data_IF_801583980671
#
_entry.id   IF_801583980671
#
_cell.length_a   1.000
_cell.length_b   1.000
_cell.length_c   1.000
_cell.angle_alpha   90.00
_cell.angle_beta   90.00
_cell.angle_gamma   90.00
#
_symmetry.space_group_name_H-M   'P 1'
#
loop_
_entity.id
_entity.type
_entity.pdbx_description
1 polymer ?
#
# COMPACT_ATOMS: atom_id res chain seq x y z
N UNK A 1 -12.50 -17.55 7.52
CA UNK A 1 -11.62 -17.66 8.32
C UNK A 1 -10.74 -16.50 9.07
N UNK A 2 -11.67 -16.15 9.73
CA UNK A 2 -10.80 -14.55 10.20
C UNK A 2 -9.80 -15.25 11.20
N UNK A 3 -8.54 -14.49 10.93
CA UNK A 3 -7.35 -14.61 11.60
C UNK A 3 -7.44 -12.95 12.41
N UNK A 4 -7.38 -13.40 13.84
CA UNK A 4 -8.02 -12.22 15.09
C UNK A 4 -6.44 -11.65 14.50
N UNK A 5 -6.13 -9.95 15.23
CA UNK A 5 -5.45 -9.07 15.41
C UNK A 5 -4.77 -9.76 16.93
N UNK A 6 -4.29 -10.51 16.97
CA UNK A 6 -3.31 -11.47 17.89
C UNK A 6 -1.57 -11.12 17.83
N UNK A 7 -1.22 -9.98 19.31
CA UNK A 7 0.11 -10.64 19.61
C UNK A 7 0.03 -11.79 19.83
N UNK A 8 0.95 -12.28 19.03
CA UNK A 8 0.85 -13.87 18.56
C UNK A 8 2.39 -14.20 19.53
N UNK A 9 2.13 -14.71 21.28
CA UNK A 9 3.15 -15.51 21.74
C UNK A 9 3.08 -16.74 21.38
N UNK A 10 4.17 -17.03 20.40
CA UNK A 10 4.79 -18.25 20.42
C UNK A 10 5.04 -18.83 21.87
N UNK A 11 4.19 -20.02 21.90
CA UNK A 11 4.64 -21.01 23.27
C UNK A 11 5.94 -21.56 23.12
N UNK A 12 6.54 -21.48 23.82
CA UNK A 12 7.83 -22.16 24.63
C UNK A 12 7.60 -23.76 24.32
N UNK A 13 8.47 -24.26 23.78
CA UNK A 13 8.98 -25.83 24.29
C UNK A 13 10.21 -25.48 24.73
N UNK A 14 10.37 -26.40 25.93
CA UNK A 14 10.91 -26.37 26.72
C UNK A 14 12.49 -26.75 26.16
N UNK A 15 12.86 -27.49 25.34
CA UNK A 15 14.23 -27.90 25.34
C UNK A 15 15.12 -27.51 23.97
N UNK A 16 14.75 -26.17 23.30
CA UNK A 16 16.52 -25.85 22.90
C UNK A 16 17.40 -24.77 23.62
N UNK A 17 18.59 -24.80 23.57
CA UNK A 17 19.41 -23.41 23.82
C UNK A 17 19.23 -22.26 22.98
N UNK A 18 18.59 -21.49 22.64
CA UNK A 18 18.33 -20.48 21.96
C UNK A 18 19.48 -19.25 22.41
N UNK A 19 20.29 -18.69 21.10
CA UNK A 19 20.29 -17.32 21.35
C UNK A 19 20.20 -16.24 22.07
N UNK A 20 20.05 -15.49 23.07
CA UNK A 20 18.85 -14.59 23.14
C UNK A 20 19.35 -13.35 22.23
N UNK A 21 18.25 -12.78 21.81
CA UNK A 21 17.59 -11.75 21.37
C UNK A 21 17.10 -11.13 22.76
N UNK A 22 17.09 -10.03 23.26
CA UNK A 22 16.11 -9.32 24.36
C UNK A 22 14.90 -8.97 24.14
N UNK A 23 13.90 -10.08 24.45
CA UNK A 23 12.85 -9.95 24.30
C UNK A 23 11.99 -9.23 25.87
N UNK A 24 11.27 -8.39 25.45
CA UNK A 24 10.68 -7.74 26.58
C UNK A 24 9.62 -8.81 27.59
N UNK A 25 10.44 -9.61 28.29
CA UNK A 25 9.50 -10.39 28.84
C UNK A 25 8.63 -9.95 30.48
N UNK A 26 7.63 -9.49 30.58
CA UNK A 26 7.14 -9.08 31.52
C UNK A 26 7.02 -10.38 32.62
N UNK A 27 8.30 -11.13 32.92
CA UNK A 27 7.93 -12.73 34.08
C UNK A 27 7.42 -11.87 35.21
N UNK A 28 6.97 -12.50 35.90
CA UNK A 28 6.27 -12.39 37.57
C UNK A 28 7.46 -12.94 38.36
N UNK A 29 8.77 -11.79 38.74
CA UNK A 29 9.52 -11.52 39.60
C UNK A 29 10.57 -10.19 40.19
N UNK A 30 10.14 -9.64 40.93
CA UNK A 30 9.99 -8.46 41.57
C UNK A 30 10.66 -7.26 40.54
N UNK A 31 9.65 -6.13 41.07
CA UNK A 31 10.05 -4.70 39.85
C UNK A 31 11.30 -4.36 40.73
N UNK A 32 12.36 -4.40 39.66
CA UNK A 32 14.14 -4.29 39.97
C UNK A 32 13.36 -2.38 39.42
N UNK A 33 13.43 -1.51 40.10
CA UNK A 33 13.49 -0.15 40.12
C UNK A 33 14.18 0.65 39.01
N UNK A 34 15.94 -0.03 39.18
CA UNK A 34 16.82 -0.22 38.43
C UNK A 34 16.58 -0.38 36.72
N UNK A 35 15.71 -1.40 36.37
CA UNK A 35 15.61 -1.70 35.28
C UNK A 35 14.71 -0.37 34.76
N UNK A 36 13.49 -0.18 35.33
CA UNK A 36 12.32 0.77 35.42
C UNK A 36 13.10 2.55 35.17
N UNK A 37 13.86 2.44 35.70
CA UNK A 37 14.83 3.72 35.44
C UNK A 37 15.21 3.68 34.00
N UNK A 38 16.02 2.43 33.35
CA UNK A 38 16.75 2.32 32.27
C UNK A 38 15.75 2.63 31.17
N UNK A 39 14.63 1.86 31.96
CA UNK A 39 13.27 1.51 30.37
C UNK A 39 12.97 3.22 30.08
N UNK A 40 12.46 3.68 31.16
CA UNK A 40 12.16 4.78 31.11
C UNK A 40 12.87 5.76 30.66
N UNK A 41 14.67 5.96 30.62
CA UNK A 41 15.56 6.92 30.44
C UNK A 41 15.63 6.18 28.46
N UNK A 42 15.84 5.14 28.63
CA UNK A 42 15.49 4.68 26.85
C UNK A 42 14.33 4.74 26.37
N UNK A 43 13.37 5.14 26.54
CA UNK A 43 11.54 5.33 26.11
C UNK A 43 12.11 7.01 26.45
N UNK A 44 12.30 7.78 27.10
CA UNK A 44 12.56 9.28 26.78
C UNK A 44 13.46 9.73 25.72
N UNK A 45 14.57 9.01 25.87
CA UNK A 45 15.83 9.59 24.68
C UNK A 45 14.89 9.08 22.97
N UNK A 46 14.01 8.25 23.26
CA UNK A 46 13.65 7.48 21.78
C UNK A 46 12.17 9.06 21.74
N UNK A 47 11.51 8.97 22.63
CA UNK A 47 10.86 10.19 22.59
C UNK A 47 11.38 11.34 22.24
N UNK A 48 12.42 11.56 22.88
CA UNK A 48 13.22 12.88 22.45
C UNK A 48 13.82 13.28 20.93
N UNK A 49 14.46 11.92 20.39
CA UNK A 49 14.85 11.66 19.29
C UNK A 49 13.21 11.83 18.06
N UNK A 50 12.32 11.30 18.42
CA UNK A 50 10.96 11.74 17.77
C UNK A 50 10.37 13.05 17.76
N UNK A 51 10.97 13.91 18.47
CA UNK A 51 10.09 15.26 18.94
C UNK A 51 10.57 16.15 17.97
N UNK A 52 12.13 15.95 17.08
CA UNK A 52 12.70 16.89 16.57
C UNK A 52 12.49 16.96 15.05
N UNK A 53 11.46 16.47 14.37
CA UNK A 53 11.48 16.66 12.73
C UNK A 53 10.24 17.18 12.24
N UNK A 54 10.09 17.55 11.26
CA UNK A 54 8.74 18.37 10.05
C UNK A 54 7.61 17.74 10.70
N UNK A 55 7.51 15.92 10.96
CA UNK A 55 6.76 15.41 11.10
C UNK A 55 6.33 14.59 12.51
N UNK A 56 7.19 15.75 13.31
CA UNK A 56 6.84 15.36 15.01
C UNK A 56 5.27 16.22 15.56
N UNK A 57 4.92 15.14 15.56
CA UNK A 57 3.43 15.62 16.19
C UNK A 57 1.93 15.11 15.26
N UNK A 58 2.31 14.46 13.78
CA UNK A 58 1.65 13.93 13.52
C UNK A 58 0.81 12.45 13.45
N UNK A 59 0.09 11.55 12.80
CA UNK A 59 -0.32 10.52 12.82
C UNK A 59 0.82 9.52 12.94
N UNK A 60 1.34 9.96 11.86
CA UNK A 60 2.42 9.12 11.43
C UNK A 60 4.51 9.75 11.98
N UNK A 61 5.06 9.35 12.68
CA UNK A 61 6.43 9.72 12.38
C UNK A 61 7.07 9.18 11.32
N UNK A 62 7.36 9.60 10.71
CA UNK A 62 7.98 9.17 9.25
C UNK A 62 9.79 9.03 9.59
N UNK A 63 10.42 9.35 10.52
CA UNK A 63 11.64 9.72 10.64
C UNK A 63 11.56 8.27 11.26
N UNK A 64 10.87 7.78 12.61
CA UNK A 64 10.64 6.67 12.94
C UNK A 64 10.77 6.02 11.73
N UNK A 65 9.66 5.44 11.05
CA UNK A 65 9.14 4.82 10.40
C UNK A 65 10.68 4.36 9.56
N UNK A 66 11.10 5.33 8.75
CA UNK A 66 12.60 5.32 8.20
C UNK A 66 14.20 4.42 8.93
N UNK A 67 13.62 4.63 10.35
CA UNK A 67 14.89 4.10 11.05
C UNK A 67 14.88 3.15 11.37
N UNK A 68 13.46 2.58 11.93
CA UNK A 68 12.98 1.58 12.29
C UNK A 68 12.83 0.14 11.21
N UNK A 69 12.58 0.64 9.65
CA UNK A 69 12.95 -0.14 8.42
C UNK A 69 14.34 -0.24 7.83
N UNK A 70 15.15 0.52 7.76
CA UNK A 70 16.39 0.70 7.99
C UNK A 70 17.13 -0.49 8.71
N UNK A 71 17.39 -0.08 10.19
CA UNK A 71 17.70 -1.37 11.29
C UNK A 71 17.26 -2.68 10.84
N UNK A 72 15.80 -2.83 10.33
CA UNK A 72 15.57 -4.29 10.30
C UNK A 72 16.46 -4.82 8.77
N UNK A 73 16.28 -4.02 7.89
CA UNK A 73 17.11 -4.62 6.79
C UNK A 73 18.55 -4.59 7.10
N UNK A 74 19.35 -3.92 7.53
CA UNK A 74 20.85 -4.26 7.82
C UNK A 74 20.87 -5.51 8.83
N UNK A 75 20.08 -5.72 9.64
CA UNK A 75 20.07 -6.58 11.03
C UNK A 75 19.12 -7.54 9.48
N UNK A 76 19.09 -8.14 8.39
CA UNK A 76 18.52 -8.75 7.42
C UNK A 76 19.65 -9.50 6.58
N UNK A 77 20.74 -8.36 6.59
CA UNK A 77 21.89 -8.18 5.72
C UNK A 77 21.53 -7.66 4.44
N UNK A 78 21.28 -6.49 4.36
CA UNK A 78 21.22 -5.36 2.70
C UNK A 78 22.60 -5.28 2.35
N UNK A 79 22.94 -5.89 1.50
CA UNK A 79 24.58 -5.69 0.95
C UNK A 79 24.28 -4.61 -0.04
N UNK A 80 25.18 -3.63 -0.36
CA UNK A 80 25.29 -2.48 -1.89
C UNK A 80 24.97 -3.23 -2.76
N UNK A 81 24.20 -2.67 -3.72
CA UNK A 81 24.50 -3.02 -5.14
C UNK A 81 25.65 -3.03 -5.92
N UNK A 82 26.80 -4.33 -6.18
CA UNK A 82 28.03 -4.41 -7.03
C UNK A 82 27.61 -3.96 -8.27
N UNK A 83 28.77 -3.58 -8.98
CA UNK A 83 28.69 -2.93 -10.83
C UNK A 83 28.57 -4.29 -11.72
N UNK A 84 28.49 -5.57 -11.36
CA UNK A 84 28.26 -6.71 -11.75
C UNK A 84 26.45 -6.81 -11.59
N UNK A 85 26.20 -6.56 -10.56
CA UNK A 85 24.48 -6.52 -10.83
C UNK A 85 23.82 -5.29 -11.36
N UNK A 86 25.00 -4.51 -11.55
CA UNK A 86 24.07 -3.09 -12.09
C UNK A 86 23.88 -3.52 -13.44
N UNK A 87 25.05 -4.10 -14.14
CA UNK A 87 25.21 -4.54 -15.09
C UNK A 87 24.17 -5.78 -16.47
N UNK A 88 24.15 -6.96 -15.12
CA UNK A 88 23.03 -7.80 -15.28
C UNK A 88 21.51 -7.23 -15.51
N UNK A 89 21.57 -6.54 -14.59
CA UNK A 89 20.20 -5.64 -14.50
C UNK A 89 20.00 -4.86 -15.94
N UNK A 90 21.20 -3.82 -16.18
CA UNK A 90 20.97 -3.36 -17.05
C UNK A 90 20.82 -4.12 -18.65
N UNK A 91 21.18 -5.18 -18.46
CA UNK A 91 21.51 -5.86 -19.60
C UNK A 91 20.06 -6.76 -20.17
N UNK A 92 19.60 -7.24 -18.71
CA UNK A 92 18.02 -7.81 -18.77
C UNK A 92 16.81 -7.15 -19.17
N UNK A 93 16.88 -5.89 -18.76
CA UNK A 93 15.73 -4.57 -19.12
C UNK A 93 15.92 -4.19 -20.47
N UNK A 94 17.43 -4.19 -20.95
CA UNK A 94 17.60 -3.75 -22.49
C UNK A 94 17.04 -4.44 -23.12
N UNK A 95 17.10 -6.02 -23.20
CA UNK A 95 16.71 -7.50 -23.66
C UNK A 95 15.37 -7.44 -23.83
N UNK A 96 14.43 -7.07 -22.20
CA UNK A 96 13.42 -7.37 -21.95
C UNK A 96 12.61 -5.86 -23.12
N UNK A 97 12.70 -5.11 -22.84
CA UNK A 97 12.77 -3.67 -24.19
C UNK A 97 12.63 -4.42 -25.58
N UNK A 98 13.70 -4.61 -25.93
CA UNK A 98 13.85 -5.34 -27.43
C UNK A 98 12.68 -6.56 -27.71
N UNK A 99 12.26 -7.13 -26.44
CA UNK A 99 11.21 -8.11 -26.90
C UNK A 99 9.62 -7.88 -26.54
N UNK A 100 9.54 -6.49 -25.83
CA UNK A 100 8.54 -6.42 -25.48
C UNK A 100 7.71 -4.88 -26.81
N UNK A 101 8.67 -4.60 -27.52
CA UNK A 101 8.38 -2.92 -28.56
C UNK A 101 7.49 -3.74 -29.36
N UNK A 102 7.70 -4.83 -30.02
CA UNK A 102 7.02 -5.46 -31.06
C UNK A 102 5.36 -6.34 -30.61
N UNK A 103 5.08 -6.09 -28.99
CA UNK A 103 3.84 -6.69 -28.80
C UNK A 103 3.35 -5.90 -27.83
N UNK A 104 3.60 -4.37 -27.69
CA UNK A 104 2.78 -3.47 -26.67
C UNK A 104 3.24 -1.98 -27.57
N UNK A 105 1.79 -1.17 -27.20
CA UNK A 105 2.37 0.54 -27.93
C UNK A 105 2.80 1.44 -27.32
N UNK A 106 2.74 1.05 -25.85
CA UNK A 106 3.57 1.75 -24.83
C UNK A 106 5.00 1.88 -24.94
N UNK A 107 5.53 2.62 -25.69
CA UNK A 107 7.14 2.59 -25.43
C UNK A 107 7.70 2.56 -24.68
N UNK A 108 9.04 2.08 -24.62
CA UNK A 108 9.88 2.10 -23.45
C UNK A 108 10.11 3.26 -22.61
N UNK A 109 10.16 3.05 -21.42
CA UNK A 109 10.74 4.51 -20.41
C UNK A 109 12.03 5.48 -21.18
N UNK A 110 12.20 6.57 -20.93
CA UNK A 110 13.50 6.93 -21.28
C UNK A 110 14.47 6.84 -19.81
N UNK A 111 13.76 6.17 -18.64
CA UNK A 111 14.84 6.26 -18.03
C UNK A 111 15.71 5.38 -17.68
N UNK A 112 17.03 5.50 -17.04
CA UNK A 112 18.22 4.20 -17.46
C UNK A 112 17.45 3.73 -16.38
N UNK A 113 17.65 2.00 -17.22
CA UNK A 113 17.28 0.56 -15.72
C UNK A 113 17.98 0.97 -14.86
N UNK A 114 17.79 0.75 -13.70
CA UNK A 114 18.45 0.39 -12.27
C UNK A 114 18.08 -0.72 -11.54
N UNK A 115 19.37 -1.52 -10.66
CA UNK A 115 19.79 -2.37 -9.69
C UNK A 115 19.66 -1.51 -8.47
N UNK A 116 18.94 -1.99 -7.67
CA UNK A 116 18.04 -1.19 -6.14
C UNK A 116 18.34 -2.37 -4.67
N UNK A 117 19.37 -2.09 -4.02
CA UNK A 117 19.61 -2.58 -3.00
C UNK A 117 17.53 -2.34 -1.90
N UNK A 118 17.08 -3.20 -1.53
CA UNK A 118 16.58 -3.15 -0.18
C UNK A 118 16.38 -1.82 0.30
N UNK A 119 17.18 -1.03 0.68
CA UNK A 119 17.08 0.34 1.41
C UNK A 119 17.56 1.33 0.43
N UNK A 120 17.58 0.78 -0.88
CA UNK A 120 17.04 1.57 -2.23
C UNK A 120 15.58 2.16 -2.50
N UNK A 121 15.24 0.70 -2.30
CA UNK A 121 14.00 0.68 -2.90
C UNK A 121 13.29 1.18 -1.94
N UNK A 122 13.29 1.25 -0.55
CA UNK A 122 12.57 1.66 0.64
C UNK A 122 12.72 3.23 0.84
N UNK A 123 13.64 4.25 0.03
CA UNK A 123 14.04 5.19 -0.12
C UNK A 123 12.98 5.65 -1.14
N UNK A 124 13.44 5.49 -1.92
CA UNK A 124 12.74 5.42 -3.53
C UNK A 124 11.27 6.39 -3.43
N UNK A 125 10.57 4.56 -2.81
CA UNK A 125 9.29 4.21 -2.52
C UNK A 125 8.24 5.21 -1.64
N UNK A 126 9.45 5.60 -0.40
CA UNK A 126 8.64 6.54 0.76
C UNK A 126 7.64 7.51 0.16
N UNK A 127 7.99 8.43 -0.45
CA UNK A 127 7.15 9.38 -0.82
C UNK A 127 5.64 8.71 -1.42
N UNK A 128 6.06 7.88 -1.89
CA UNK A 128 4.28 7.18 -2.47
C UNK A 128 3.81 6.24 -1.42
N UNK A 129 4.49 5.62 0.03
CA UNK A 129 4.50 4.98 0.91
C UNK A 129 3.41 6.43 1.70
N UNK A 130 3.92 7.42 1.89
CA UNK A 130 3.25 8.80 2.88
C UNK A 130 2.04 8.57 2.05
N UNK A 131 1.85 9.20 0.75
CA UNK A 131 0.76 9.52 0.16
C UNK A 131 -0.36 8.28 0.51
N UNK A 132 -0.04 7.21 0.68
CA UNK A 132 -1.12 6.24 0.52
C UNK A 132 -1.81 5.94 1.88
N UNK A 133 -0.41 5.80 2.89
CA UNK A 133 -0.83 5.90 4.46
C UNK A 133 -1.49 6.69 5.26
N UNK A 134 -0.69 8.30 4.92
CA UNK A 134 -1.46 9.80 5.50
C UNK A 134 -2.64 9.77 5.82
N UNK A 135 -3.72 9.51 4.65
CA UNK A 135 -5.02 9.96 4.86
C UNK A 135 -5.64 8.62 5.86
N UNK A 136 -5.08 7.80 5.76
CA UNK A 136 -5.53 6.69 6.71
C UNK A 136 -5.21 6.53 8.37
N UNK A 137 -4.23 7.24 8.14
CA UNK A 137 -3.43 7.69 9.74
C UNK A 137 -4.82 8.63 10.51
N UNK A 138 -4.44 10.17 9.27
CA UNK A 138 -5.24 10.93 9.63
C UNK A 138 -6.82 10.76 9.99
N UNK A 139 -7.03 9.46 9.46
CA UNK A 139 -8.69 9.85 9.54
C UNK A 139 -9.26 8.59 10.77
N UNK A 140 -8.10 7.61 11.18
CA UNK A 140 -7.93 6.86 12.18
C UNK A 140 -7.89 7.95 13.53
N UNK A 141 -6.95 9.07 13.29
CA UNK A 141 -6.59 10.03 14.79
C UNK A 141 -8.19 10.53 14.53
N UNK A 142 -8.80 10.79 13.82
CA UNK A 142 -9.99 11.58 13.76
C UNK A 142 -10.64 10.70 14.34
N UNK A 143 -11.21 9.72 13.85
CA UNK A 143 -12.02 8.93 14.44
C UNK A 143 -11.71 8.40 16.37
N UNK A 144 -10.73 8.03 16.52
CA UNK A 144 -10.23 7.83 18.09
C UNK A 144 -10.26 8.90 18.50
N UNK A 145 -10.03 10.29 18.26
CA UNK A 145 -10.29 11.73 18.58
C UNK A 145 -11.99 11.84 19.24
N UNK A 146 -12.36 11.71 18.56
CA UNK A 146 -14.13 11.51 18.40
C UNK A 146 -14.42 10.80 19.34
N UNK A 147 -14.30 9.46 19.69
CA UNK A 147 -14.28 9.04 20.60
C UNK A 147 -14.11 9.03 21.87
N UNK A 148 -12.74 9.84 22.10
CA UNK A 148 -11.75 10.23 22.95
C UNK A 148 -11.88 11.73 23.05
N UNK A 149 -12.94 12.99 23.53
CA UNK A 149 -12.49 13.96 23.07
C UNK A 149 -11.26 14.87 24.50
N UNK A 150 -10.78 15.39 23.72
CA UNK A 150 -9.06 15.66 24.53
C UNK A 150 -8.20 14.58 24.02
N UNK A 151 -8.14 13.80 23.58
CA UNK A 151 -7.04 13.14 22.80
C UNK A 151 -6.70 13.88 21.76
N UNK A 152 -6.97 14.62 20.87
CA UNK A 152 -6.82 15.02 19.54
C UNK A 152 -5.78 16.26 19.73
N UNK A 153 -5.29 16.60 20.96
CA UNK A 153 -5.02 18.28 20.83
C UNK A 153 -5.56 19.45 20.72
N UNK A 154 -6.81 19.38 21.10
CA UNK A 154 -7.94 20.26 20.55
C UNK A 154 -8.13 20.68 22.38
N UNK A 155 -8.32 22.17 22.73
CA UNK A 155 -8.69 22.64 23.45
C UNK A 155 -9.67 21.85 23.85
N UNK A 156 -9.71 20.84 25.36
CA UNK A 156 -11.13 20.15 26.05
C UNK A 156 -12.10 21.41 25.93
N UNK A 157 -12.84 20.66 25.14
CA UNK A 157 -14.11 20.97 25.41
C UNK A 157 -14.43 20.05 26.23
N UNK A 158 -14.57 21.25 27.67
CA UNK A 158 -15.36 19.93 28.59
C UNK A 158 -16.70 19.84 28.70
N UNK A 159 -17.54 20.55 28.09
CA UNK A 159 -19.19 20.14 27.70
C UNK A 159 -19.29 18.92 26.81
N UNK A 160 -18.30 18.87 26.11
CA UNK A 160 -17.98 17.64 24.81
C UNK A 160 -18.47 16.31 25.63
N UNK A 161 -17.21 16.76 26.67
CA UNK A 161 -16.24 15.23 27.12
C UNK A 161 -17.18 14.98 28.35
N UNK A 162 -18.19 15.38 28.72
CA UNK A 162 -19.53 15.34 29.98
C UNK A 162 -20.30 14.52 29.17
N UNK A 163 -20.77 15.15 28.27
CA UNK A 163 -22.04 14.50 27.42
C UNK A 163 -21.54 13.09 26.64
N UNK A 164 -20.25 13.14 26.06
CA UNK A 164 -20.04 11.74 25.68
C UNK A 164 -19.26 10.56 27.03
N UNK A 165 -19.70 10.93 28.15
CA UNK A 165 -18.90 9.97 29.43
C UNK A 165 -19.56 8.81 29.49
N UNK A 166 -19.56 7.91 29.79
CA UNK A 166 -20.23 6.73 30.23
C UNK A 166 -20.99 7.17 31.58
N UNK A 167 -22.01 6.32 31.50
CA UNK A 167 -23.29 7.00 33.09
C UNK A 167 -22.64 6.19 34.39
N UNK A 168 -21.60 5.80 34.76
CA UNK A 168 -20.69 5.63 35.24
C UNK A 168 -19.76 6.57 35.88
N UNK A 169 -19.33 7.62 35.17
CA UNK A 169 -18.39 8.67 35.54
C UNK A 169 -19.42 9.78 35.49
N UNK A 170 -20.61 9.97 34.63
CA UNK A 170 -21.97 10.89 35.01
C UNK A 170 -22.19 10.90 36.41
N UNK A 171 -22.39 9.99 36.86
CA UNK A 171 -23.21 9.85 38.72
C UNK A 171 -21.67 10.28 39.51
N UNK A 172 -20.62 10.29 39.27
CA UNK A 172 -19.13 10.72 39.78
C UNK A 172 -18.99 12.44 39.72
N UNK A 173 -19.26 13.04 38.71
CA UNK A 173 -19.19 14.30 38.50
C UNK A 173 -20.39 14.69 37.46
N UNK A 174 -21.24 14.87 38.64
CA UNK A 174 -22.81 15.85 37.82
C UNK A 174 -22.77 17.10 37.76
N UNK A 175 -21.97 17.57 37.61
CA UNK A 175 -21.53 19.11 37.28
C UNK A 175 -20.73 19.46 36.26
N UNK A 176 -20.25 18.20 35.53
CA UNK A 176 -18.93 18.03 34.78
C UNK A 176 -17.73 17.59 35.47
N UNK A 177 -16.56 17.48 34.52
CA UNK A 177 -15.26 17.54 35.21
C UNK A 177 -14.35 18.82 35.34
N UNK A 178 -13.95 18.87 36.68
CA UNK A 178 -13.54 19.86 36.98
C UNK A 178 -12.35 20.45 36.16
N UNK A 179 -11.93 22.05 35.81
CA UNK A 179 -11.20 22.27 34.96
C UNK A 179 -9.88 22.03 35.14
N UNK A 180 -9.62 21.87 37.06
CA UNK A 180 -8.46 21.32 37.45
C UNK A 180 -7.84 19.91 37.03
N UNK A 181 -8.94 19.01 36.60
CA UNK A 181 -8.86 17.80 36.84
C UNK A 181 -8.38 17.43 34.75
N UNK A 182 -9.02 18.10 34.19
CA UNK A 182 -9.08 18.41 32.83
C UNK A 182 -7.98 18.61 32.62
N UNK A 183 -7.13 19.39 32.69
CA UNK A 183 -5.87 20.04 33.33
C UNK A 183 -4.68 19.23 33.11
N UNK A 184 -5.03 18.01 34.44
CA UNK A 184 -4.41 17.05 34.59
C UNK A 184 -4.38 15.95 33.95
N UNK A 185 -5.22 15.49 33.17
CA UNK A 185 -5.49 14.50 32.13
C UNK A 185 -5.40 14.83 30.43
N UNK A 186 -4.94 15.73 30.03
CA UNK A 186 -4.30 16.18 28.86
C UNK A 186 -3.16 15.99 28.74
N UNK A 187 -2.21 16.19 29.24
CA UNK A 187 -0.76 15.70 29.23
C UNK A 187 -1.05 14.02 28.71
N UNK A 188 -1.79 13.41 30.19
CA UNK A 188 -1.62 12.09 30.07
C UNK A 188 -2.20 11.17 28.84
N UNK A 189 -3.27 12.57 28.35
CA UNK A 189 -4.04 11.97 26.95
C UNK A 189 -2.98 11.94 25.75
N UNK A 190 -2.57 13.32 25.69
CA UNK A 190 -1.11 13.55 24.73
C UNK A 190 -0.22 12.74 24.69
N UNK A 191 0.35 12.08 26.24
CA UNK A 191 1.36 10.89 26.24
C UNK A 191 0.66 9.63 24.93
N UNK A 192 -0.34 9.12 25.68
CA UNK A 192 -1.10 8.15 25.30
C UNK A 192 -1.26 7.79 23.98
N UNK A 193 -1.82 9.35 23.28
CA UNK A 193 -1.78 9.66 21.39
C UNK A 193 -0.36 9.52 21.03
N UNK A 194 0.52 9.54 21.64
CA UNK A 194 1.94 9.75 21.16
C UNK A 194 2.72 8.63 21.34
N UNK A 195 2.05 7.76 22.06
CA UNK A 195 2.38 6.09 22.38
C UNK A 195 1.58 5.00 21.15
N UNK A 196 0.35 5.62 21.19
CA UNK A 196 0.10 4.99 19.95
C UNK A 196 0.37 5.24 18.49
N UNK A 197 0.82 6.83 18.14
CA UNK A 197 1.55 7.19 16.89
C UNK A 197 2.57 6.65 16.71
N UNK A 198 3.36 6.40 17.75
CA UNK A 198 4.64 5.82 18.10
C UNK A 198 4.92 4.04 17.52
N UNK A 199 4.19 3.42 18.32
CA UNK A 199 3.20 1.96 17.82
C UNK A 199 3.18 1.73 16.70
N UNK A 200 2.48 2.74 16.06
CA UNK A 200 1.82 2.54 14.54
C UNK A 200 3.30 2.99 13.89
N UNK A 201 4.01 4.04 14.02
CA UNK A 201 5.09 4.14 13.20
C UNK A 201 5.89 2.79 13.13
N UNK A 202 6.25 2.31 14.33
CA UNK A 202 7.12 1.31 14.58
C UNK A 202 6.76 -0.21 13.46
N UNK A 203 5.15 -0.16 13.32
CA UNK A 203 4.62 -1.14 12.76
C UNK A 203 5.18 -1.21 11.40
N UNK A 204 4.67 0.23 11.00
CA UNK A 204 4.53 0.47 9.62
C UNK A 204 6.16 0.23 9.07
N UNK A 205 7.12 0.45 9.86
CA UNK A 205 8.55 0.75 9.56
C UNK A 205 8.93 -0.96 9.82
N UNK A 206 8.21 -1.96 10.16
CA UNK A 206 8.49 -3.81 10.03
C UNK A 206 7.92 -3.66 8.75
N UNK A 207 7.23 -3.29 8.85
CA UNK A 207 5.75 -3.91 8.00
C UNK A 207 6.68 -3.42 6.31
N UNK A 208 7.40 -2.47 6.07
CA UNK A 208 7.94 -1.41 4.92
C UNK A 208 9.20 -2.45 4.69
N UNK A 209 10.21 -2.85 5.58
CA UNK A 209 11.16 -3.80 5.70
C UNK A 209 10.70 -5.06 5.01
N UNK A 210 9.82 -5.19 5.54
CA UNK A 210 9.28 -6.81 5.13
C UNK A 210 8.82 -6.74 3.47
N UNK A 211 7.75 -5.80 3.06
CA UNK A 211 7.90 -5.91 1.99
C UNK A 211 9.35 -5.63 0.87
N UNK A 212 10.05 -4.31 1.50
CA UNK A 212 11.08 -4.52 0.98
C UNK A 212 11.92 -5.79 0.92
N UNK A 213 12.06 -6.34 1.41
CA UNK A 213 12.51 -7.82 1.59
C UNK A 213 12.20 -9.15 0.85
N UNK A 214 10.38 -8.53 0.45
CA UNK A 214 10.06 -9.90 -0.42
C UNK A 214 9.76 -9.04 -2.06
N UNK A 215 9.66 -7.51 -2.50
CA UNK A 215 9.39 -7.16 -3.74
C UNK A 215 11.02 -7.80 -4.36
N UNK A 216 10.31 -8.31 -5.82
CA UNK A 216 11.51 -8.21 -7.31
C UNK A 216 12.30 -7.18 -7.38
N UNK A 217 10.88 -5.91 -7.65
CA UNK A 217 11.34 -5.00 -8.94
C UNK A 217 10.67 -3.89 -8.38
N UNK A 218 10.76 -2.16 -8.78
CA UNK A 218 9.84 -1.19 -8.44
C UNK A 218 8.51 -1.33 -8.50
N UNK A 219 7.81 -2.20 -9.08
CA UNK A 219 6.66 -2.20 -9.13
C UNK A 219 5.98 -3.65 -8.94
N UNK A 220 6.94 -4.82 -8.34
CA UNK A 220 6.31 -5.45 -8.17
C UNK A 220 4.91 -5.89 -7.55
N UNK A 221 4.36 -4.82 -6.94
CA UNK A 221 3.31 -4.47 -6.30
C UNK A 221 1.87 -4.37 -7.05
N UNK A 222 2.49 -4.13 -8.51
CA UNK A 222 1.22 -4.11 -9.22
C UNK A 222 0.83 -1.84 -9.51
N UNK A 223 1.47 -1.46 -8.31
CA UNK A 223 1.49 -0.07 -8.12
C UNK A 223 2.56 0.90 -8.53
N UNK A 224 2.34 2.25 -8.91
CA UNK A 224 3.31 2.99 -9.46
C UNK A 224 3.98 3.80 -8.15
N UNK A 225 4.95 3.12 -7.52
CA UNK A 225 5.53 4.25 -5.91
C UNK A 225 6.60 4.72 -6.28
N UNK A 226 7.16 5.15 -7.75
CA UNK A 226 8.20 6.23 -7.71
C UNK A 226 7.77 7.33 -8.34
N UNK A 227 8.14 8.35 -8.47
CA UNK A 227 7.69 9.71 -8.78
C UNK A 227 7.92 9.72 -10.27
N UNK A 228 9.06 9.24 -10.68
CA UNK A 228 9.60 8.87 -12.08
C UNK A 228 9.42 7.03 -12.35
N UNK A 229 8.83 6.49 -13.42
CA UNK A 229 8.78 5.18 -13.53
C UNK A 229 10.48 4.99 -14.46
N UNK A 230 10.52 4.06 -13.88
CA UNK A 230 12.03 3.45 -14.15
C UNK A 230 12.03 2.47 -13.93
N UNK A 231 12.01 1.34 -14.52
CA UNK A 231 12.77 -0.08 -14.76
C UNK A 231 13.83 -0.06 -13.64
N UNK A 232 13.05 -1.20 -12.32
CA UNK A 232 14.96 -1.72 -11.14
C UNK A 232 14.53 -2.86 -10.82
N UNK A 233 15.24 -3.37 -10.79
CA UNK A 233 15.05 -5.16 -9.67
C UNK A 233 16.27 -4.32 -8.69
N UNK A 234 15.72 -5.57 -7.46
CA UNK A 234 16.66 -6.18 -6.42
C UNK A 234 17.40 -6.69 -7.18
N UNK A 235 18.67 -7.24 -7.39
CA UNK A 235 19.08 -8.44 -7.52
C UNK A 235 19.26 -9.45 -6.47
N UNK A 236 19.54 -9.22 -4.97
CA UNK A 236 19.31 -10.43 -3.71
C UNK A 236 18.15 -11.01 -3.96
N UNK A 237 16.98 -9.98 -4.08
CA UNK A 237 15.51 -10.53 -4.22
C UNK A 237 14.95 -11.98 -5.21
N UNK A 238 15.63 -11.30 -6.41
CA UNK A 238 15.78 -11.39 -7.89
C UNK A 238 16.41 -13.01 -7.30
N UNK A 239 17.62 -13.34 -6.88
CA UNK A 239 18.34 -14.28 -6.52
C UNK A 239 17.46 -15.25 -5.46
N UNK A 240 16.95 -14.98 -4.53
CA UNK A 240 15.66 -15.45 -3.66
C UNK A 240 14.73 -15.96 -4.32
N UNK A 241 14.13 -15.04 -5.75
CA UNK A 241 13.22 -15.61 -6.04
C UNK A 241 13.24 -17.32 -7.03
N UNK A 242 14.18 -16.76 -7.44
CA UNK A 242 14.84 -18.26 -8.14
C UNK A 242 15.74 -19.49 -7.45
N UNK A 243 15.60 -19.07 -6.20
CA UNK A 243 16.19 -20.15 -5.21
C UNK A 243 15.47 -21.47 -5.01
N UNK A 244 15.84 -22.81 -5.12
CA UNK A 244 15.06 -23.98 -5.35
C UNK A 244 14.17 -24.64 -6.84
N UNK A 245 14.64 -23.06 -7.48
CA UNK A 245 13.59 -23.49 -8.95
C UNK A 245 14.49 -24.44 -9.90
N UNK A 246 15.94 -24.24 -9.31
CA UNK A 246 16.60 -25.02 -10.86
C UNK A 246 16.79 -24.61 -11.93
N UNK A 247 16.58 -22.91 -12.17
CA UNK A 247 16.49 -22.67 -13.67
C UNK A 247 18.07 -21.71 -13.69
N UNK A 248 18.21 -21.23 -14.93
CA UNK A 248 19.37 -20.16 -14.63
C UNK A 248 18.79 -18.83 -14.35
N UNK A 249 19.87 -18.67 -13.33
CA UNK A 249 19.50 -16.85 -12.92
C UNK A 249 19.17 -16.17 -14.20
N UNK A 250 19.77 -16.22 -15.22
CA UNK A 250 19.68 -15.11 -16.68
C UNK A 250 17.91 -15.46 -16.49
N UNK A 251 17.73 -16.49 -17.19
CA UNK A 251 16.46 -16.70 -17.60
C UNK A 251 15.03 -15.69 -16.43
N UNK A 252 15.47 -16.39 -15.03
CA UNK A 252 14.76 -15.90 -13.69
C UNK A 252 14.95 -14.07 -13.78
N UNK A 253 15.84 -13.75 -14.04
CA UNK A 253 16.06 -12.17 -13.91
C UNK A 253 15.71 -11.66 -15.53
N UNK A 254 15.44 -12.45 -16.60
CA UNK A 254 15.14 -11.68 -17.70
C UNK A 254 13.24 -12.18 -17.91
N UNK A 255 13.07 -12.85 -17.54
CA UNK A 255 11.10 -12.56 -16.76
C UNK A 255 10.85 -11.81 -16.00
N UNK A 256 11.68 -11.63 -14.66
CA UNK A 256 11.36 -10.54 -14.29
C UNK A 256 11.30 -9.40 -14.62
N UNK A 257 12.70 -8.73 -15.48
CA UNK A 257 12.92 -7.77 -15.86
C UNK A 257 11.78 -7.38 -17.66
N UNK A 258 11.31 -8.01 -17.93
CA UNK A 258 9.96 -8.25 -18.64
C UNK A 258 8.86 -7.49 -17.86
N UNK A 259 8.86 -8.42 -16.71
CA UNK A 259 7.58 -8.39 -15.93
C UNK A 259 7.60 -6.72 -15.40
N UNK A 260 8.92 -6.24 -14.97
CA UNK A 260 9.05 -4.90 -14.22
C UNK A 260 9.01 -3.65 -15.72
N UNK A 261 9.48 -3.70 -16.57
CA UNK A 261 9.66 -3.15 -18.29
C UNK A 261 8.05 -3.23 -18.34
N UNK A 262 7.43 -4.23 -18.40
CA UNK A 262 5.41 -3.67 -19.14
C UNK A 262 5.40 -2.95 -18.32
N UNK A 263 5.20 -3.38 -16.84
CA UNK A 263 4.60 -2.45 -15.66
C UNK A 263 4.87 -0.76 -15.43
N UNK A 264 6.30 -0.35 -15.86
CA UNK A 264 6.93 0.82 -15.90
C UNK A 264 6.20 1.28 -17.34
N UNK A 265 6.28 0.65 -18.48
CA UNK A 265 5.57 1.25 -19.57
C UNK A 265 4.07 1.70 -19.37
N UNK A 266 2.91 0.72 -18.56
CA UNK A 266 1.92 1.11 -18.77
C UNK A 266 1.67 2.06 -17.11
N UNK A 267 2.77 2.64 -16.49
CA UNK A 267 2.79 3.77 -15.83
C UNK A 267 3.11 5.17 -15.96
N UNK A 268 4.09 5.02 -16.98
CA UNK A 268 4.69 6.05 -18.13
C UNK A 268 3.42 6.64 -18.98
N UNK A 269 2.23 5.41 -19.39
CA UNK A 269 1.35 5.93 -20.49
C UNK A 269 -0.07 6.09 -19.62
N UNK A 270 -0.19 5.93 -18.60
CA UNK A 270 -1.43 6.18 -18.04
C UNK A 270 -1.11 6.42 -16.55
N UNK A 271 -1.70 7.64 -17.18
CA UNK A 271 -1.11 9.10 -15.71
C UNK A 271 -2.57 8.98 -14.94
N UNK A 272 -3.61 8.50 -15.05
CA UNK A 272 -4.40 8.60 -14.50
C UNK A 272 -4.73 7.18 -13.34
N UNK A 273 -3.38 6.15 -13.40
CA UNK A 273 -3.43 5.29 -12.93
C UNK A 273 -3.38 5.19 -11.25
N UNK A 274 -2.13 6.01 -11.52
CA UNK A 274 -1.74 6.18 -9.68
C UNK A 274 -2.46 7.10 -8.79
N UNK A 275 -3.56 8.13 -9.24
CA UNK A 275 -4.39 8.78 -8.94
C UNK A 275 -5.57 7.92 -8.58
N UNK A 276 -6.16 7.09 -9.14
CA UNK A 276 -6.97 6.22 -9.16
C UNK A 276 -7.34 4.97 -8.22
N UNK A 277 -5.87 4.79 -7.99
CA UNK A 277 -5.41 3.54 -6.72
C UNK A 277 -5.44 4.56 -5.18
N UNK A 278 -4.62 5.91 -5.01
CA UNK A 278 -4.52 6.67 -4.18
C UNK A 278 -6.32 6.90 -3.76
N UNK A 279 -7.25 7.46 -4.67
CA UNK A 279 -8.45 7.74 -4.27
C UNK A 279 -9.11 6.73 -3.86
N UNK A 280 -8.75 5.42 -4.39
CA UNK A 280 -8.99 3.76 -3.76
C UNK A 280 -9.13 3.75 -2.45
N UNK A 281 -8.08 4.22 -1.79
CA UNK A 281 -7.60 3.75 -0.74
C UNK A 281 -8.20 4.82 0.05
N UNK A 282 -8.07 6.29 0.13
CA UNK A 282 -9.02 6.93 0.84
C UNK A 282 -10.13 7.10 1.16
N UNK A 283 -10.91 6.43 -0.59
CA UNK A 283 -12.46 6.09 -0.25
C UNK A 283 -12.82 5.12 1.08
N UNK A 284 -11.54 3.75 0.89
CA UNK A 284 -11.25 2.85 1.80
C UNK A 284 -11.36 3.84 3.03
N UNK A 285 -10.18 4.70 3.45
CA UNK A 285 -10.35 5.30 4.68
C UNK A 285 -11.66 5.99 5.18
N UNK A 286 -12.05 6.84 4.41
CA UNK A 286 -13.39 7.56 4.93
C UNK A 286 -14.55 6.41 5.27
N UNK A 287 -14.62 5.49 4.59
CA UNK A 287 -15.50 4.52 5.19
C UNK A 287 -14.91 3.59 6.77
N UNK A 288 -13.84 3.95 7.26
CA UNK A 288 -13.80 3.29 8.54
C UNK A 288 -14.55 4.10 9.53
N UNK A 289 -15.38 2.84 10.25
CA UNK A 289 -16.23 3.37 11.02
C UNK A 289 -15.47 2.67 12.33
N UNK A 290 -15.56 3.11 13.67
CA UNK A 290 -15.84 2.35 14.72
C UNK A 290 -17.53 2.54 15.38
N UNK A 291 -17.58 0.95 15.64
CA UNK A 291 -19.22 1.21 16.68
C UNK A 291 -18.66 1.92 17.95
N UNK A 292 -19.07 3.18 18.29
CA UNK A 292 -18.80 3.77 19.57
C UNK A 292 -20.12 3.06 20.19
N UNK A 293 -21.51 2.47 19.99
CA UNK A 293 -22.27 1.71 20.78
C UNK A 293 -21.32 0.37 21.24
N UNK A 294 -20.72 -0.24 20.61
CA UNK A 294 -20.25 -1.43 20.94
C UNK A 294 -19.02 -1.25 22.12
N UNK A 295 -18.16 0.00 21.90
CA UNK A 295 -17.31 0.30 22.77
C UNK A 295 -17.55 0.78 23.84
N UNK A 296 -18.54 1.57 24.21
CA UNK A 296 -19.22 1.99 25.26
C UNK A 296 -19.90 0.62 25.81
N UNK A 297 -20.62 0.11 25.76
CA UNK A 297 -21.40 -1.67 26.05
C UNK A 297 -19.73 -2.05 26.80
N UNK A 298 -18.53 -2.34 25.94
CA UNK A 298 -17.37 -3.16 26.17
C UNK A 298 -16.82 -2.71 27.40
N UNK A 299 -16.56 -1.03 27.66
CA UNK A 299 -15.88 -0.40 28.26
C UNK A 299 -16.65 -0.75 29.99
N UNK A 300 -18.55 -0.40 29.65
CA UNK A 300 -19.22 -0.69 30.71
C UNK A 300 -18.73 -2.26 31.38
N UNK A 301 -18.57 -3.19 30.88
CA UNK A 301 -18.49 -4.47 31.17
C UNK A 301 -17.27 -4.58 31.91
N UNK A 302 -16.09 -4.01 31.89
CA UNK A 302 -14.31 -4.10 31.78
C UNK A 302 -14.15 -3.18 33.11
N UNK A 303 -13.70 -3.89 33.97
CA UNK A 303 -12.88 -3.42 35.06
C UNK A 303 -11.65 -2.34 35.00
N UNK A 304 -11.67 -1.19 34.71
CA UNK A 304 -10.57 -0.54 34.18
C UNK A 304 -9.55 -0.34 35.08
N UNK A 305 -9.73 -0.96 36.44
CA UNK A 305 -8.86 -1.31 37.54
C UNK A 305 -8.00 -2.25 37.41
N UNK A 306 -8.48 -3.20 36.57
CA UNK A 306 -7.60 -4.43 36.17
C UNK A 306 -7.08 -4.70 34.78
N UNK A 307 -5.31 -4.27 34.74
CA UNK A 307 -4.56 -4.41 33.76
C UNK A 307 -4.73 -5.97 32.63
N UNK A 308 -4.96 -6.98 32.91
CA UNK A 308 -5.23 -7.96 32.23
C UNK A 308 -6.81 -8.03 31.63
N UNK A 309 -7.82 -7.37 32.24
CA UNK A 309 -8.96 -7.06 31.64
C UNK A 309 -8.86 -6.15 30.43
N UNK A 310 -8.10 -5.11 30.84
CA UNK A 310 -7.64 -3.57 29.74
C UNK A 310 -7.24 -4.65 28.52
N UNK A 311 -5.83 -5.33 28.81
CA UNK A 311 -5.49 -6.28 27.55
C UNK A 311 -6.01 -7.10 26.77
N UNK A 312 -7.10 -7.79 27.26
CA UNK A 312 -7.99 -8.85 27.11
C UNK A 312 -8.96 -7.38 26.07
N UNK A 313 -9.48 -6.73 26.61
CA UNK A 313 -10.53 -5.82 25.70
C UNK A 313 -9.70 -4.98 24.48
N UNK A 314 -8.01 -5.04 24.20
CA UNK A 314 -7.52 -4.33 23.63
C UNK A 314 -7.29 -5.84 22.52
N UNK A 315 -7.38 -6.95 23.03
CA UNK A 315 -7.15 -8.20 21.95
C UNK A 315 -8.30 -8.85 21.66
N UNK A 316 -9.20 -7.94 21.83
CA UNK A 316 -10.52 -8.68 21.57
C UNK A 316 -11.42 -8.46 20.55
N UNK A 317 -10.78 -7.31 19.45
CA UNK A 317 -11.10 -7.02 18.13
C UNK A 317 -12.29 -5.84 18.64
N UNK A 318 -12.59 -5.40 19.19
CA UNK A 318 -13.47 -4.39 19.55
C UNK A 318 -13.58 -3.10 19.12
N UNK A 319 -12.19 -3.07 18.92
CA UNK A 319 -11.46 -2.02 18.11
C UNK A 319 -11.48 -2.17 16.25
N UNK A 320 -11.49 -3.25 15.90
CA UNK A 320 -11.83 -3.85 14.51
C UNK A 320 -12.82 -2.74 13.98
N UNK A 321 -12.46 -1.99 12.71
CA UNK A 321 -13.66 -1.49 12.11
C UNK A 321 -14.65 -2.64 11.21
N UNK A 322 -16.23 -2.36 11.71
CA UNK A 322 -16.79 -3.41 10.87
C UNK A 322 -16.72 -2.89 9.21
N UNK A 323 -16.81 -3.93 8.44
CA UNK A 323 -16.57 -3.15 6.86
C UNK A 323 -17.67 -2.75 6.35
N UNK A 324 -18.02 -1.72 6.40
CA UNK A 324 -18.84 -1.07 5.60
C UNK A 324 -19.15 -0.98 4.17
N UNK A 325 -20.56 -0.91 3.65
CA UNK A 325 -20.75 -1.24 2.41
C UNK A 325 -19.81 -0.54 1.47
N UNK A 326 -19.58 0.98 1.85
CA UNK A 326 -18.40 1.73 1.19
C UNK A 326 -17.01 1.45 0.84
N UNK A 327 -16.50 0.80 2.07
CA UNK A 327 -14.95 0.25 2.19
C UNK A 327 -15.05 -0.96 1.19
N UNK A 328 -16.54 -2.13 1.24
CA UNK A 328 -16.19 -3.37 0.37
C UNK A 328 -16.13 -2.78 -0.80
N UNK A 329 -16.83 -1.87 -1.29
CA UNK A 329 -16.76 -1.18 -2.61
C UNK A 329 -15.86 -0.64 -3.50
N UNK A 330 -14.79 0.32 -1.95
CA UNK A 330 -13.34 0.39 -2.34
C UNK A 330 -12.29 -0.19 -2.55
N UNK A 331 -12.16 -1.46 -1.58
CA UNK A 331 -11.47 -2.90 -1.98
C UNK A 331 -11.54 -3.70 -3.46
N UNK A 332 -12.87 -3.44 -3.91
CA UNK A 332 -13.27 -4.09 -5.13
C UNK A 332 -13.38 -3.27 -6.33
N UNK A 333 -13.21 -2.09 -5.84
CA UNK A 333 -12.34 -0.97 -7.45
C UNK A 333 -10.72 -1.44 -7.13
N UNK A 334 -10.57 -1.14 -6.15
CA UNK A 334 -8.73 -1.56 -5.58
C UNK A 334 -8.56 -2.84 -6.41
N UNK A 335 -9.24 -3.89 -6.06
CA UNK A 335 -8.74 -5.29 -6.60
C UNK A 335 -8.77 -5.86 -7.85
N UNK A 336 -10.60 -4.54 -8.78
CA UNK A 336 -10.35 -4.76 -10.01
C UNK A 336 -8.72 -3.92 -10.99
N UNK A 337 -8.82 -3.03 -9.94
CA UNK A 337 -7.54 -2.48 -11.05
C UNK A 337 -6.13 -3.45 -10.99
N UNK A 338 -6.21 -3.08 -9.24
CA UNK A 338 -4.76 -4.38 -9.73
C UNK A 338 -4.97 -5.45 -10.38
N UNK A 339 -6.05 -6.11 -10.53
CA UNK A 339 -6.18 -7.61 -11.46
C UNK A 339 -5.92 -7.11 -12.82
N UNK A 340 -6.63 -6.14 -13.19
CA UNK A 340 -6.20 -5.49 -14.82
C UNK A 340 -4.96 -5.34 -14.79
N UNK A 341 -4.34 -4.51 -13.84
CA UNK A 341 -2.62 -3.76 -14.29
C UNK A 341 -1.91 -5.57 -14.64
N UNK A 342 -2.04 -6.42 -13.45
CA UNK A 342 -1.36 -7.98 -13.51
C UNK A 342 -1.71 -8.78 -14.44
N UNK A 343 -3.35 -8.38 -14.78
CA UNK A 343 -3.68 -9.37 -16.08
C UNK A 343 -3.05 -9.14 -17.58
N UNK A 344 -2.91 -7.55 -17.61
CA UNK A 344 -1.84 -7.31 -18.73
C UNK A 344 -0.52 -7.08 -18.75
N UNK A 345 0.05 -7.34 -17.73
CA UNK A 345 1.15 -7.75 -17.45
C UNK A 345 1.57 -9.19 -18.28
N UNK A 346 0.58 -9.91 -17.18
CA UNK A 346 0.64 -11.18 -18.09
C UNK A 346 0.64 -11.26 -19.24
N UNK A 347 -0.84 -10.90 -20.01
CA UNK A 347 -0.61 -11.19 -21.34
C UNK A 347 0.39 -10.39 -22.22
N UNK A 348 0.99 -9.44 -21.96
CA UNK A 348 1.63 -8.62 -22.80
C UNK A 348 3.05 -9.77 -22.43
N UNK A 349 3.57 -9.97 -21.21
CA UNK A 349 5.05 -10.93 -21.08
C UNK A 349 4.51 -12.12 -22.03
N UNK A 350 3.88 -13.03 -21.58
CA UNK A 350 3.46 -14.39 -22.39
C UNK A 350 3.51 -14.06 -23.74
N UNK A 351 3.51 -13.36 -24.51
CA UNK A 351 3.62 -12.66 -25.99
C UNK A 351 4.89 -12.31 -26.51
N UNK A 352 5.32 -11.68 -25.35
CA UNK A 352 6.54 -11.02 -25.53
C UNK A 352 7.66 -12.52 -25.52
N UNK A 353 7.94 -13.14 -24.78
CA UNK A 353 8.28 -14.03 -24.26
C UNK A 353 8.38 -15.52 -25.27
N UNK A 354 6.63 -15.62 -25.88
CA UNK A 354 6.15 -16.87 -26.43
C UNK A 354 7.07 -18.57 -26.38
N UNK A 355 8.57 -18.48 -27.62
CA UNK A 355 8.88 -19.48 -27.84
C UNK A 355 10.66 -19.22 -27.40
N UNK A 356 10.93 -18.17 -27.15
CA UNK A 356 11.98 -17.09 -26.70
C UNK A 356 13.13 -17.77 -25.39
N UNK A 357 12.07 -17.87 -24.16
CA UNK A 357 12.41 -18.69 -23.01
C UNK A 357 12.08 -19.70 -22.76
N UNK A 358 12.88 -20.75 -22.61
CA UNK A 358 12.10 -22.24 -22.14
C UNK A 358 11.64 -22.46 -20.38
N UNK A 359 12.40 -21.49 -19.58
CA UNK A 359 12.47 -21.51 -18.31
C UNK A 359 10.65 -20.69 -17.83
N UNK A 360 9.75 -19.92 -19.24
CA UNK A 360 8.86 -19.12 -19.03
C UNK A 360 7.71 -19.88 -18.49
N UNK A 361 7.29 -20.79 -18.97
CA UNK A 361 6.15 -21.98 -18.24
C UNK A 361 6.20 -22.03 -16.49
N UNK A 362 7.92 -22.43 -16.12
CA UNK A 362 7.93 -22.60 -14.78
C UNK A 362 7.75 -21.34 -14.16
N UNK A 363 8.51 -20.33 -14.24
CA UNK A 363 8.69 -18.87 -13.63
C UNK A 363 7.28 -18.23 -13.83
N UNK A 364 5.98 -18.51 -14.56
CA UNK A 364 4.96 -18.07 -14.67
C UNK A 364 4.09 -18.57 -13.57
N UNK A 365 4.45 -20.29 -13.67
CA UNK A 365 3.98 -20.64 -12.38
C UNK A 365 3.86 -20.56 -11.34
N UNK A 366 5.39 -20.29 -10.78
CA UNK A 366 6.11 -19.52 -9.23
C UNK A 366 5.30 -18.46 -9.32
N UNK A 367 5.45 -17.37 -10.04
CA UNK A 367 5.04 -16.11 -10.22
C UNK A 367 3.17 -16.17 -9.74
N UNK A 368 2.35 -16.91 -10.27
CA UNK A 368 0.96 -17.51 -9.96
C UNK A 368 0.67 -17.86 -8.40
N UNK A 369 1.64 -18.96 -8.20
CA UNK A 369 1.63 -19.52 -6.38
C UNK A 369 1.78 -18.61 -5.91
N UNK A 370 3.33 -17.30 -5.96
CA UNK A 370 3.36 -16.12 -5.32
C UNK A 370 1.98 -15.29 -4.85
N UNK A 371 1.26 -15.29 -5.86
CA UNK A 371 0.23 -14.11 -6.33
C UNK A 371 -0.61 -14.90 -5.08
N UNK A 372 -1.30 -15.91 -5.64
CA UNK A 372 -2.18 -16.95 -4.88
C UNK A 372 -2.14 -17.24 -2.69
N UNK A 373 -0.87 -17.29 -2.26
CA UNK A 373 -0.25 -17.29 -1.63
C UNK A 373 -0.29 -16.13 -0.19
N UNK A 374 -0.72 -14.94 -0.92
CA UNK A 374 -0.86 -13.72 -0.23
C UNK A 374 0.65 -13.15 -0.72
N UNK A 375 0.72 -12.13 -1.99
CA UNK A 375 2.21 -11.27 -2.64
C UNK A 375 2.23 -10.32 -1.62
N UNK A 376 3.32 -9.58 -2.09
CA UNK A 376 4.13 -8.40 -0.89
C UNK A 376 3.03 -7.32 -0.96
N UNK A 377 2.04 -7.02 -2.05
CA UNK A 377 1.11 -6.40 -1.91
C UNK A 377 0.05 -6.52 -0.74
N UNK A 378 -0.43 -7.51 -0.67
CA UNK A 378 -1.56 -8.39 0.03
C UNK A 378 -0.99 -8.15 1.62
N UNK A 379 -0.10 -8.49 2.01
CA UNK A 379 0.80 -8.44 2.73
C UNK A 379 0.60 -7.24 3.40
N UNK A 380 1.18 -6.14 2.76
CA UNK A 380 1.40 -5.18 2.99
C UNK A 380 0.13 -3.93 3.20
N UNK A 381 -1.02 -4.27 2.29
CA UNK A 381 -2.18 -3.24 2.49
C UNK A 381 -2.97 -4.41 4.05
N UNK A 382 -3.01 -5.29 4.17
CA UNK A 382 -3.33 -6.22 5.19
C UNK A 382 -2.99 -5.45 7.41
N UNK A 383 -1.32 -5.55 6.65
CA UNK A 383 -0.53 -4.88 7.63
C UNK A 383 -0.77 -3.35 8.04
N UNK A 384 -0.75 -2.63 7.00
CA UNK A 384 -0.54 -0.68 6.96
C UNK A 384 -2.06 -0.72 7.59
N UNK A 385 -2.89 -1.32 6.51
CA UNK A 385 -4.51 -0.35 6.51
C UNK A 385 -5.65 -1.51 7.04
N UNK A 386 -5.35 -2.40 7.37
CA UNK A 386 -6.19 -3.73 7.80
C UNK A 386 -6.85 -3.98 6.21
N UNK A 387 -6.59 -3.73 5.40
CA UNK A 387 -7.50 -4.03 3.70
C UNK A 387 -6.33 -5.58 2.97
N UNK A 388 -7.48 -6.57 3.18
CA UNK A 388 -7.34 -7.48 2.52
C UNK A 388 -7.24 -7.79 1.24
N UNK A 389 -6.56 -7.19 0.49
CA UNK A 389 -6.91 -7.49 -0.92
C UNK A 389 -6.36 -8.78 -1.14
N UNK A 390 -7.69 -8.90 -1.98
CA UNK A 390 -7.77 -10.69 -2.74
C UNK A 390 -7.11 -10.79 -3.96
N UNK A 391 -6.00 -10.26 -5.26
CA UNK A 391 -6.45 -10.42 -6.45
C UNK A 391 -6.99 -11.67 -7.29
N UNK A 392 -8.29 -12.02 -7.11
CA UNK A 392 -8.87 -13.13 -7.81
C UNK A 392 -8.79 -13.06 -9.14
N UNK A 393 -9.17 -11.55 -9.75
CA UNK A 393 -9.19 -11.38 -11.16
C UNK A 393 -8.25 -11.54 -11.55
N UNK A 394 -6.94 -11.69 -11.37
CA UNK A 394 -5.68 -11.37 -12.47
C UNK A 394 -5.93 -12.47 -13.29
N UNK A 395 -6.36 -14.08 -13.37
CA UNK A 395 -6.54 -14.93 -14.38
C UNK A 395 -7.79 -14.06 -15.27
N UNK A 396 -8.63 -13.98 -14.66
CA UNK A 396 -10.02 -13.77 -16.03
C UNK A 396 -9.40 -12.11 -16.70
N UNK A 397 -8.97 -11.50 -15.66
CA UNK A 397 -8.05 -10.47 -16.20
C UNK A 397 -7.22 -10.55 -18.05
N UNK A 398 -5.88 -11.61 -17.30
CA UNK A 398 -5.18 -11.96 -18.42
C UNK A 398 -5.76 -12.73 -19.65
N UNK A 399 -7.40 -13.29 -19.57
CA UNK A 399 -7.21 -14.15 -20.23
C UNK A 399 -8.40 -12.97 -21.46
N UNK A 400 -9.06 -12.14 -20.86
CA UNK A 400 -9.91 -10.81 -21.16
C UNK A 400 -8.61 -9.96 -22.44
N UNK A 401 -7.58 -9.65 -21.68
CA UNK A 401 -6.80 -9.00 -22.22
C UNK A 401 -5.88 -9.74 -23.59
N UNK A 402 -6.07 -11.33 -23.52
CA UNK A 402 -5.31 -12.21 -24.61
C UNK A 402 -6.95 -12.13 -25.63
N UNK A 403 -7.87 -12.05 -25.14
CA UNK A 403 -9.06 -12.21 -26.01
C UNK A 403 -9.08 -10.94 -26.67
N UNK A 404 -9.24 -9.98 -26.24
CA UNK A 404 -9.43 -8.41 -27.10
C UNK A 404 -8.04 -8.53 -27.64
N UNK A 405 -6.82 -9.30 -27.57
CA UNK A 405 -5.33 -9.10 -28.08
C UNK A 405 -5.68 -9.98 -29.45
N UNK A 406 -6.24 -11.25 -29.15
CA UNK A 406 -6.56 -11.79 -30.51
C UNK A 406 -7.56 -11.69 -31.53
N UNK A 407 -8.63 -11.50 -31.04
CA UNK A 407 -9.74 -10.79 -32.08
C UNK A 407 -9.24 -9.40 -32.47
N UNK A 408 -8.80 -8.12 -32.03
CA UNK A 408 -8.71 -6.59 -32.32
C UNK A 408 -7.13 -6.09 -32.62
N UNK A 409 -6.37 -7.26 -32.19
CA UNK A 409 -4.40 -6.49 -32.07
C UNK A 409 -4.44 -6.16 -30.68
N UNK A 410 -3.00 -6.15 -30.74
CA UNK A 410 -2.33 -5.23 -29.53
C UNK A 410 -2.55 -4.14 -29.18
N UNK A 411 -2.76 -3.19 -30.47
CA UNK A 411 -3.54 -2.21 -30.03
C UNK A 411 -4.65 -1.29 -29.47
N UNK A 412 -5.58 -2.26 -30.06
CA UNK A 412 -6.97 -2.25 -29.21
C UNK A 412 -6.99 -2.89 -27.92
N UNK A 413 -5.93 -3.63 -27.54
CA UNK A 413 -5.66 -3.86 -26.10
C UNK A 413 -5.04 -2.90 -25.05
N UNK A 414 -4.10 -2.55 -25.34
CA UNK A 414 -3.36 -0.79 -25.15
C UNK A 414 -4.48 0.41 -24.88
N UNK A 415 -5.25 0.36 -26.06
CA UNK A 415 -5.74 1.09 -25.61
C UNK A 415 -6.92 1.80 -24.92
N UNK A 416 -7.61 0.14 -24.11
CA UNK A 416 -8.26 0.43 -23.47
C UNK A 416 -7.85 1.42 -21.90
N UNK A 417 -6.20 1.26 -21.99
CA UNK A 417 -6.01 2.19 -20.73
C UNK A 417 -6.20 3.76 -21.14
N UNK A 418 -6.89 3.96 -22.31
CA UNK A 418 -6.49 5.42 -22.50
C UNK A 418 -7.73 6.42 -21.65
N UNK A 419 -8.88 5.81 -21.05
CA UNK A 419 -9.63 5.89 -20.17
C UNK A 419 -9.80 5.03 -18.94
N UNK A 420 -10.53 5.39 -17.61
CA UNK A 420 -10.75 4.28 -16.38
C UNK A 420 -12.05 3.73 -17.20
N UNK A 421 -13.15 4.98 -17.83
CA UNK A 421 -14.41 4.24 -18.35
C UNK A 421 -14.33 3.05 -19.34
N UNK A 422 -13.12 2.84 -19.92
CA UNK A 422 -13.14 1.96 -20.80
C UNK A 422 -12.37 0.54 -20.55
N UNK A 423 -12.16 0.71 -18.99
CA UNK A 423 -11.69 -0.54 -18.61
C UNK A 423 -12.63 -1.54 -18.20
N UNK A 424 -12.70 -3.23 -18.22
CA UNK A 424 -13.83 -3.80 -18.03
C UNK A 424 -13.78 -4.01 -16.82
N UNK A 425 -15.43 -3.97 -16.07
CA UNK A 425 -15.26 -4.25 -15.12
C UNK A 425 -15.39 -5.50 -14.56
N UNK A 426 -15.76 -6.00 -13.08
CA UNK A 426 -15.97 -7.07 -12.58
C UNK A 426 -16.17 -8.09 -13.33
N UNK A 427 -18.14 -7.85 -14.04
CA UNK A 427 -19.07 -8.48 -14.79
C UNK A 427 -18.43 -8.81 -15.96
N UNK A 428 -17.72 -8.16 -16.77
CA UNK A 428 -16.30 -7.66 -17.93
C UNK A 428 -15.81 -9.27 -17.79
N UNK A 429 -14.89 -9.52 -16.88
CA UNK A 429 -13.76 -10.37 -16.40
C UNK A 429 -14.38 -11.60 -16.25
N UNK A 430 -15.64 -11.92 -15.86
CA UNK A 430 -16.58 -13.38 -16.04
C UNK A 430 -17.05 -13.56 -17.23
N UNK A 431 -16.99 -12.72 -17.83
CA UNK A 431 -17.44 -12.64 -19.72
C UNK A 431 -16.71 -12.17 -20.57
N UNK A 432 -15.84 -12.42 -21.19
CA UNK A 432 -14.61 -12.19 -21.90
C UNK A 432 -15.00 -11.71 -23.40
N UNK A 433 -15.81 -12.61 -23.36
CA UNK A 433 -16.60 -12.88 -25.38
C UNK A 433 -17.53 -11.74 -25.14
N UNK A 434 -18.49 -11.77 -23.79
CA UNK A 434 -19.74 -10.91 -24.35
C UNK A 434 -19.21 -9.34 -24.01
N UNK A 435 -17.63 -9.09 -23.84
CA UNK A 435 -16.78 -7.62 -23.32
C UNK A 435 -17.02 -7.25 -25.07
N UNK A 436 -15.96 -8.40 -25.87
CA UNK A 436 -15.80 -7.77 -27.00
C UNK A 436 -16.97 -8.00 -27.94
N UNK A 437 -18.05 -8.30 -27.85
CA UNK A 437 -19.44 -8.23 -28.99
C UNK A 437 -20.17 -7.05 -28.00
N UNK A 438 -19.79 -6.44 -27.00
CA UNK A 438 -21.03 -5.63 -26.13
C UNK A 438 -19.67 -4.20 -26.54
N UNK A 439 -19.00 -3.86 -27.17
CA UNK A 439 -17.89 -3.03 -27.17
C UNK A 439 -18.04 -2.82 -28.72
N UNK A 440 -18.94 -3.41 -29.52
CA UNK A 440 -18.68 -3.08 -31.37
C UNK A 440 -19.43 -1.93 -31.33
N UNK A 441 -20.16 -1.09 -30.51
CA UNK A 441 -20.69 -0.26 -31.29
C UNK A 441 -20.23 0.69 -30.18
N UNK A 442 -19.62 1.43 -29.32
CA UNK A 442 -19.17 2.19 -28.78
C UNK A 442 -18.03 2.98 -28.85
N UNK A 443 -17.31 2.29 -29.76
CA UNK A 443 -15.72 3.16 -30.03
C UNK A 443 -15.94 3.83 -31.50
N UNK A 444 -16.99 4.02 -32.00
CA UNK A 444 -17.26 5.07 -33.35
C UNK A 444 -17.76 6.47 -32.03
N UNK A 445 -16.69 6.89 -31.83
CA UNK A 445 -16.53 8.60 -31.19
C UNK A 445 -17.43 9.52 -32.11
N UNK A 446 -19.10 9.64 -31.99
CA UNK A 446 -19.77 10.27 -31.83
C UNK A 446 -19.23 12.04 -31.73
N UNK A 447 -18.30 12.21 -32.50
CA UNK A 447 -17.91 13.93 -32.59
C UNK A 447 -19.33 14.43 -32.35
N UNK A 448 -19.03 15.55 -30.63
CA UNK A 448 -20.42 16.06 -31.20
C UNK A 448 -20.23 17.08 -32.29
N UNK A 449 -21.34 17.06 -32.50
CA UNK A 449 -21.72 18.16 -33.85
C UNK A 449 -21.38 19.89 -33.45
N UNK A 450 -21.82 20.00 -32.75
CA UNK A 450 -20.83 21.38 -31.38
C UNK A 450 -19.94 21.72 -31.84
N UNK A 451 -18.68 20.38 -32.40
CA UNK A 451 -17.00 21.08 -32.92
C UNK A 451 -17.51 21.25 -34.06
N UNK A 452 -17.93 20.72 -35.01
CA UNK A 452 -18.45 21.20 -36.12
C UNK A 452 -18.05 22.52 -36.43
N UNK A 453 -19.08 23.05 -36.00
CA UNK A 453 -19.46 25.15 -35.93
C UNK A 453 -18.34 25.62 -35.25
N UNK A 454 -16.99 25.04 -35.00
CA UNK A 454 -15.71 26.13 -34.90
C UNK A 454 -14.46 26.08 -35.91
N UNK A 455 -15.25 25.38 -37.01
CA UNK A 455 -14.07 25.18 -38.23
C UNK A 455 -14.67 26.06 -39.47
N UNK A 456 -15.77 27.10 -39.39
CA UNK A 456 -16.50 28.17 -39.71
C UNK A 456 -15.75 29.45 -38.94
N UNK A 457 -15.53 29.51 -38.69
CA UNK A 457 -15.06 30.48 -37.51
C UNK A 457 -13.97 31.41 -38.09
N UNK A 458 -12.67 30.64 -38.48
CA UNK A 458 -11.79 30.97 -39.27
C UNK A 458 -11.46 31.56 -40.92
N UNK A 459 -12.79 32.11 -40.85
CA UNK A 459 -12.13 32.50 -42.79
C UNK A 459 -12.86 33.56 -43.20
N UNK A 460 -12.30 34.40 -42.55
CA UNK A 460 -12.01 36.02 -43.23
C UNK A 460 -11.45 37.18 -42.87
N UNK A 461 -9.75 36.92 -43.40
CA UNK A 461 -9.28 38.76 -42.71
C UNK A 461 -8.13 38.39 -43.93
N UNK A 462 -8.86 38.46 -45.43
CA UNK A 462 -7.85 39.21 -46.15
C UNK A 462 -7.65 41.09 -46.17
N UNK A 463 -6.32 41.02 -46.13
CA UNK A 463 -6.03 42.27 -45.86
C UNK A 463 -6.38 43.82 -47.12
N UNK A 464 -7.47 44.21 -46.85
CA UNK A 464 -7.87 44.86 -47.58
C UNK A 464 -6.19 46.13 -48.17
N UNK A 465 -6.16 45.98 -49.52
CA UNK A 465 -5.58 46.99 -50.48
C UNK A 465 -5.90 48.63 -49.77
N UNK A 466 -4.24 49.07 -49.62
CA UNK A 466 -4.53 50.72 -49.21
C UNK A 466 -4.63 51.31 -50.39
N UNK A 467 -5.31 53.00 -50.76
CA UNK A 467 -5.14 53.67 -51.80
C UNK A 467 -3.97 54.42 -51.93
N UNK A 468 -3.34 54.79 -52.89
CA UNK A 468 -2.11 55.93 -53.40
C UNK A 468 -3.07 57.38 -53.45
N UNK A 469 -2.25 58.09 -52.79
CA UNK A 469 -1.55 59.37 -53.10
C UNK A 469 -0.57 59.81 -52.07
#
# INVERSE_FOLDING_TARGET
MSVPFGFGMSGDDPDQPGDGVPGFGFGSGGFDMSNLGAALQQLGAMMQAGQTGPDAGGPVNWAMVSDVARKALVAAGDPSVGDADRRSVTEAVRLADIWLDPVVSFPATTAAPAAWSRSEWLELTAPAWRTIVQPIAEHMQQVVGQSFPGAAGQELDLTTLSENMPEQFRGMFPEGIPPEMAQMMAPMLGMMQQLGSAAFSMQLGQALAALASDVVGASDIGIPLTAEPQPALLPRNVEAFGEGLGLPVDDVRLYLALRESAHQRLFAHVPWLRPRVIGAVEEYARGVRVDQSRLTEAMGEVDMTNPEALQQLMGSGLLQPEDTEEQRAAIARLETLLALVEGWVDDVVDTAIAERLPSAVQLREVMRRRRAAGGPAEKTFATLVGMELRPRLAREAATLFAVVRAGRGAEARDAMWAHPDLLPGPDDLADPLGFIEGNVGELEFEVPDDIAELDDLGGDDSPSKAPDA
#
